data_IF_166293781460
#
_entry.id   IF_166293781460
#
_cell.length_a   1.000
_cell.length_b   1.000
_cell.length_c   1.000
_cell.angle_alpha   90.00
_cell.angle_beta   90.00
_cell.angle_gamma   90.00
#
_symmetry.space_group_name_H-M   'P 1'
#
loop_
_entity.id
_entity.type
_entity.pdbx_description
1 polymer ?
#
# COMPACT_ATOMS: atom_id res chain seq x y z
N UNK A 1 -17.79 -24.63 0.60
CA UNK A 1 -18.54 -24.10 1.25
C UNK A 1 -16.90 -23.89 2.75
N UNK A 2 -16.31 -22.50 2.48
CA UNK A 2 -15.33 -22.15 3.42
C UNK A 2 -16.15 -21.94 4.67
N UNK A 3 -15.59 -22.32 5.29
CA UNK A 3 -16.03 -22.73 7.15
C UNK A 3 -15.47 -20.80 7.59
N UNK A 4 -16.45 -19.99 7.78
CA UNK A 4 -16.22 -18.75 8.83
C UNK A 4 -15.52 -19.05 9.88
N UNK A 5 -14.40 -18.56 9.86
CA UNK A 5 -14.02 -18.95 11.42
C UNK A 5 -14.56 -18.28 12.31
N UNK A 6 -15.20 -18.78 13.21
CA UNK A 6 -16.11 -17.77 14.10
C UNK A 6 -15.51 -16.32 14.41
N UNK A 7 -15.68 -15.57 14.13
CA UNK A 7 -15.34 -14.07 14.31
C UNK A 7 -14.69 -13.87 16.38
N UNK A 8 -13.39 -13.69 15.83
CA UNK A 8 -12.61 -13.50 17.33
C UNK A 8 -11.98 -14.63 17.56
N UNK A 9 -12.12 -15.85 17.12
CA UNK A 9 -11.89 -16.79 17.60
C UNK A 9 -10.02 -16.91 17.90
N UNK A 10 -9.28 -16.31 16.67
CA UNK A 10 -7.84 -15.98 16.55
C UNK A 10 -7.66 -15.05 18.39
N UNK A 11 -8.03 -14.04 18.40
CA UNK A 11 -8.01 -13.01 19.38
C UNK A 11 -7.92 -13.77 20.83
N UNK A 12 -9.25 -15.04 20.82
CA UNK A 12 -9.26 -15.72 22.12
C UNK A 12 -7.79 -16.73 22.25
N UNK A 13 -7.15 -16.87 21.02
CA UNK A 13 -6.62 -18.41 20.93
C UNK A 13 -4.99 -17.69 21.18
N UNK A 14 -4.60 -16.64 20.14
CA UNK A 14 -3.38 -16.15 20.42
C UNK A 14 -2.69 -14.70 21.28
N UNK A 15 -2.18 -14.84 21.98
CA UNK A 15 -1.56 -13.55 22.61
C UNK A 15 -0.11 -13.34 22.32
N UNK A 16 0.35 -13.90 21.52
CA UNK A 16 2.12 -14.09 21.41
C UNK A 16 2.83 -12.57 21.11
N UNK A 17 2.10 -11.28 20.44
CA UNK A 17 1.62 -10.13 20.03
C UNK A 17 1.52 -8.71 20.79
N UNK A 18 2.50 -8.31 22.01
CA UNK A 18 1.88 -8.00 23.23
C UNK A 18 -0.06 -8.10 23.52
N UNK A 19 -0.14 -9.46 24.07
CA UNK A 19 -1.67 -9.75 24.13
C UNK A 19 -2.66 -9.50 22.91
N UNK A 20 -2.20 -9.66 21.79
CA UNK A 20 -2.48 -9.73 20.33
C UNK A 20 -2.16 -10.47 19.49
N UNK A 21 -2.99 -11.40 18.60
CA UNK A 21 -2.43 -12.43 17.69
C UNK A 21 -1.61 -11.62 16.99
N UNK A 22 -0.35 -13.06 16.32
CA UNK A 22 0.65 -12.72 15.72
C UNK A 22 -0.23 -12.57 14.06
N UNK A 23 -0.89 -12.75 13.91
CA UNK A 23 -1.44 -12.37 12.24
C UNK A 23 -1.35 -10.62 12.96
N UNK A 24 -2.11 -10.16 14.16
CA UNK A 24 -1.83 -8.26 14.11
C UNK A 24 -0.02 -8.25 13.77
N UNK A 25 0.77 -8.43 14.15
CA UNK A 25 1.91 -7.95 13.91
C UNK A 25 2.13 -8.44 12.14
N UNK A 26 1.84 -9.69 11.45
CA UNK A 26 2.35 -9.30 10.14
C UNK A 26 1.58 -8.41 9.42
N UNK A 27 0.05 -8.31 9.41
CA UNK A 27 -0.33 -7.52 8.95
C UNK A 27 -0.14 -5.55 9.45
N UNK A 28 0.82 -6.11 10.41
CA UNK A 28 0.63 -4.29 10.31
C UNK A 28 2.44 -4.04 9.85
N UNK A 29 2.93 -4.97 9.87
CA UNK A 29 4.56 -5.39 9.40
C UNK A 29 4.06 -5.00 7.53
N UNK A 30 3.21 -5.88 7.17
CA UNK A 30 2.69 -5.68 5.38
C UNK A 30 2.44 -4.29 5.28
N UNK A 31 1.36 -3.81 5.85
CA UNK A 31 1.11 -2.22 6.01
C UNK A 31 2.12 -1.42 5.99
N UNK A 32 3.05 -1.43 7.08
CA UNK A 32 4.53 -0.50 7.49
C UNK A 32 4.83 -0.34 6.11
N UNK A 33 5.46 -1.34 5.22
CA UNK A 33 6.06 -1.68 4.20
C UNK A 33 5.25 -0.91 3.04
N UNK A 34 3.78 -1.32 2.88
CA UNK A 34 3.62 -1.11 1.80
C UNK A 34 2.58 0.74 2.36
N UNK A 35 2.54 1.37 3.08
CA UNK A 35 3.03 2.68 2.98
C UNK A 35 4.29 3.22 3.26
N UNK A 36 5.22 2.74 3.46
CA UNK A 36 6.47 2.89 3.37
C UNK A 36 7.03 3.32 1.61
N UNK A 37 6.83 2.02 0.75
CA UNK A 37 6.79 1.97 -0.64
C UNK A 37 5.91 3.07 -1.29
N UNK A 38 4.69 3.37 -0.80
CA UNK A 38 3.71 4.35 -1.76
C UNK A 38 3.75 5.93 -1.24
N UNK A 39 3.89 6.37 0.19
CA UNK A 39 3.75 7.46 0.26
C UNK A 39 5.71 7.69 -0.30
N UNK A 40 6.54 6.62 -0.36
CA UNK A 40 7.64 7.17 -0.81
C UNK A 40 8.03 7.52 -1.92
N UNK A 41 7.03 6.63 -2.65
CA UNK A 41 7.00 7.07 -4.73
C UNK A 41 6.28 8.13 -4.47
N UNK A 42 5.03 8.42 -3.72
CA UNK A 42 3.97 9.82 -4.06
C UNK A 42 4.63 10.60 -3.78
N UNK A 43 5.98 10.90 -2.88
CA UNK A 43 6.23 11.81 -2.41
C UNK A 43 7.47 11.97 -4.20
N UNK A 44 7.95 11.37 -4.54
CA UNK A 44 8.95 11.62 -5.70
C UNK A 44 7.78 11.59 -7.24
N UNK A 45 6.73 11.26 -7.00
CA UNK A 45 5.83 11.12 -8.23
C UNK A 45 5.56 12.25 -9.34
N UNK A 46 4.95 13.60 -8.44
CA UNK A 46 5.30 14.96 -8.84
C UNK A 46 6.09 15.71 -10.06
N UNK A 47 7.43 15.50 -9.02
CA UNK A 47 8.69 16.18 -9.36
C UNK A 47 9.63 15.33 -10.64
N UNK A 48 8.84 13.87 -10.45
CA UNK A 48 9.26 12.88 -11.65
C UNK A 48 8.98 13.29 -13.08
N UNK A 49 7.61 14.00 -12.71
CA UNK A 49 6.78 14.21 -13.93
C UNK A 49 7.05 15.18 -14.67
N UNK A 50 7.34 16.41 -13.76
CA UNK A 50 7.21 17.86 -14.19
C UNK A 50 9.35 18.32 -14.25
N UNK A 51 9.68 17.52 -13.69
CA UNK A 51 11.63 17.99 -14.01
C UNK A 51 11.94 17.85 -15.47
N UNK A 52 12.69 18.29 -15.13
CA UNK A 52 13.25 18.31 -16.86
C UNK A 52 13.98 16.79 -17.36
N UNK A 53 13.79 16.73 -18.74
CA UNK A 53 14.75 15.37 -19.05
C UNK A 53 16.47 15.43 -18.63
N UNK A 54 16.72 16.52 -18.48
CA UNK A 54 17.83 16.64 -18.17
C UNK A 54 18.24 16.44 -16.78
N UNK A 55 17.50 16.38 -16.15
CA UNK A 55 17.41 16.05 -14.51
C UNK A 55 16.86 14.82 -14.24
N UNK A 56 16.58 14.06 -15.49
CA UNK A 56 16.17 12.85 -15.27
C UNK A 56 14.75 12.40 -14.70
N UNK A 57 13.74 13.64 -15.37
CA UNK A 57 12.21 13.67 -15.15
C UNK A 57 11.71 13.73 -16.47
N UNK A 58 10.31 13.47 -16.72
CA UNK A 58 10.11 13.20 -17.82
C UNK A 58 9.40 14.69 -18.61
N UNK A 59 9.75 15.91 -17.90
CA UNK A 59 9.38 17.27 -18.95
C UNK A 59 8.20 17.75 -19.08
N UNK A 60 7.55 17.27 -18.46
CA UNK A 60 6.00 17.80 -18.65
C UNK A 60 5.21 19.06 -17.69
N UNK A 61 4.31 19.35 -18.13
CA UNK A 61 4.04 21.18 -17.12
C UNK A 61 3.66 20.05 -16.13
N UNK A 62 3.58 21.00 -14.70
CA UNK A 62 3.28 20.92 -13.92
C UNK A 62 1.32 20.57 -13.59
N UNK A 63 0.69 21.04 -14.64
CA UNK A 63 -0.81 20.53 -15.13
C UNK A 63 -0.98 19.16 -15.25
N UNK A 64 -0.34 18.72 -16.31
CA UNK A 64 -0.23 17.70 -16.09
C UNK A 64 -0.17 16.59 -15.21
N UNK A 65 1.25 16.97 -14.74
CA UNK A 65 1.80 16.28 -13.24
C UNK A 65 0.93 16.05 -11.95
N UNK A 66 -0.12 17.14 -11.80
CA UNK A 66 -1.22 17.47 -10.73
C UNK A 66 -2.65 16.64 -11.64
N UNK A 67 -2.51 16.63 -12.34
CA UNK A 67 -3.70 15.59 -12.96
C UNK A 67 -3.11 14.47 -12.58
N UNK A 68 -2.22 13.87 -13.36
CA UNK A 68 -1.90 12.72 -12.85
C UNK A 68 -2.04 11.69 -11.86
N UNK A 69 -0.89 13.03 -11.05
CA UNK A 69 -1.14 12.55 -9.17
C UNK A 69 -2.36 12.39 -8.63
N UNK A 70 -3.56 13.33 -9.25
CA UNK A 70 -4.71 13.59 -8.72
C UNK A 70 -5.54 12.27 -9.16
N UNK A 71 -4.81 11.81 -10.88
CA UNK A 71 -6.25 10.90 -11.16
C UNK A 71 -5.67 9.49 -10.80
N UNK A 72 -4.49 9.20 -10.20
CA UNK A 72 -3.74 8.06 -9.20
C UNK A 72 -4.80 7.78 -8.20
N UNK A 73 -4.31 8.81 -7.13
CA UNK A 73 -5.38 8.87 -6.36
C UNK A 73 -6.56 8.44 -6.02
N UNK A 74 -7.24 8.99 -7.51
CA UNK A 74 -8.99 8.24 -7.59
C UNK A 74 -8.86 7.02 -7.95
N UNK A 75 -8.02 6.00 -9.03
CA UNK A 75 -7.67 4.99 -9.11
C UNK A 75 -7.53 4.16 -7.58
N UNK A 76 -6.48 4.70 -6.97
CA UNK A 76 -6.15 4.19 -5.65
C UNK A 76 -7.57 3.35 -4.74
N UNK A 77 -8.72 4.86 -4.62
CA UNK A 77 -9.98 4.88 -3.90
C UNK A 77 -10.85 3.82 -5.05
N UNK A 78 -10.99 3.91 -6.11
CA UNK A 78 -11.56 2.88 -6.97
C UNK A 78 -11.36 1.25 -6.42
N UNK A 79 -9.85 1.25 -6.94
CA UNK A 79 -9.42 0.04 -6.51
C UNK A 79 -10.05 -0.42 -4.91
N UNK A 80 -9.69 0.39 -3.82
CA UNK A 80 -10.12 -0.09 -2.43
C UNK A 80 -11.66 -0.88 -2.62
N UNK A 81 -12.46 -0.23 -3.02
CA UNK A 81 -13.70 -0.64 -3.10
C UNK A 81 -13.74 -1.59 -4.07
N UNK A 82 -13.15 -1.74 -4.98
CA UNK A 82 -13.28 -3.12 -5.95
C UNK A 82 -12.73 -4.29 -5.15
N UNK A 83 -11.56 -3.94 -4.68
CA UNK A 83 -10.75 -4.63 -4.24
C UNK A 83 -11.39 -5.24 -2.89
N UNK A 84 -11.99 -4.94 -1.91
CA UNK A 84 -12.39 -5.06 -1.24
C UNK A 84 -13.96 -6.27 -1.51
N UNK A 85 -14.65 -5.86 -2.23
CA UNK A 85 -15.50 -6.75 -3.16
C UNK A 85 -15.01 -7.75 -3.69
N UNK A 86 -13.67 -7.68 -3.73
CA UNK A 86 -12.76 -8.66 -5.03
C UNK A 86 -12.61 -9.73 -3.73
N UNK A 87 -11.74 -9.00 -2.90
CA UNK A 87 -11.43 -10.15 -1.53
C UNK A 87 -13.02 -10.98 -0.90
N UNK A 88 -13.86 -9.90 -0.53
CA UNK A 88 -14.88 -10.80 0.05
C UNK A 88 -15.69 -11.85 -0.86
N UNK A 89 -15.75 -11.71 -2.04
CA UNK A 89 -16.88 -12.50 -3.06
C UNK A 89 -15.71 -13.51 -3.92
N UNK A 90 -14.73 -13.29 -4.20
CA UNK A 90 -14.46 -13.75 -5.02
C UNK A 90 -13.09 -15.24 -4.68
N UNK A 91 -11.92 -14.02 -4.19
CA UNK A 91 -10.42 -15.03 -3.87
C UNK A 91 -10.63 -14.98 -2.54
N UNK A 92 -11.10 -14.26 -1.10
CA UNK A 92 -11.19 -14.68 -0.11
C UNK A 92 -9.57 -13.60 0.29
N UNK A 93 -9.47 -13.22 1.72
CA UNK A 93 -8.09 -12.77 1.65
C UNK A 93 -7.34 -12.58 1.63
N UNK A 94 -6.49 -13.71 2.19
CA UNK A 94 -5.24 -14.56 1.81
C UNK A 94 -4.97 -14.23 0.47
N UNK A 95 -5.78 -14.51 -0.23
CA UNK A 95 -4.96 -14.52 -2.33
C UNK A 95 -5.07 -13.22 -2.38
N UNK A 96 -5.97 -12.53 -2.28
CA UNK A 96 -6.05 -11.23 -1.90
C UNK A 96 -5.14 -10.14 -1.78
N UNK A 97 -4.59 -10.34 -0.78
CA UNK A 97 -3.36 -9.57 -0.05
C UNK A 97 -2.05 -9.96 -0.99
N UNK A 98 -1.98 -11.50 -1.34
CA UNK A 98 -1.06 -11.83 -2.04
C UNK A 98 -1.26 -11.16 -3.34
N UNK A 99 -1.82 -11.19 -4.09
CA UNK A 99 -1.89 -10.96 -5.06
C UNK A 99 -1.35 -9.44 -5.30
N UNK A 100 -2.19 -8.54 -4.38
CA UNK A 100 -2.37 -7.48 -3.97
C UNK A 100 -0.50 -6.77 -3.85
N UNK A 101 0.07 -7.61 -3.17
CA UNK A 101 1.29 -7.51 -2.92
C UNK A 101 2.12 -7.55 -3.86
N UNK A 102 2.12 -8.52 -4.92
CA UNK A 102 2.36 -8.96 -6.14
C UNK A 102 2.87 -7.72 -7.11
N UNK A 103 1.42 -7.07 -7.33
CA UNK A 103 0.60 -5.77 -7.85
C UNK A 103 1.53 -4.83 -7.63
N UNK A 104 1.76 -4.86 -6.52
CA UNK A 104 2.85 -3.73 -5.65
C UNK A 104 4.29 -3.50 -6.45
N UNK A 105 4.46 -4.80 -6.18
CA UNK A 105 5.85 -5.28 -6.22
C UNK A 105 6.25 -4.80 -8.08
N UNK A 106 5.47 -5.53 -9.05
CA UNK A 106 5.65 -5.56 -10.43
C UNK A 106 5.48 -3.61 -10.63
N UNK A 107 4.99 -3.23 -9.90
CA UNK A 107 4.02 -1.47 -10.37
C UNK A 107 5.78 -0.83 -10.05
N UNK A 108 6.29 -0.89 -9.03
CA UNK A 108 7.47 -0.45 -8.08
C UNK A 108 8.46 -0.74 -9.54
N UNK A 109 9.17 -2.26 -9.64
CA UNK A 109 9.60 -2.64 -10.75
C UNK A 109 9.28 -1.82 -11.99
N UNK A 110 8.44 -1.56 -12.23
CA UNK A 110 8.00 -0.92 -14.31
C UNK A 110 8.33 0.34 -13.91
N UNK A 111 8.24 1.10 -12.53
CA UNK A 111 9.14 2.69 -12.43
C UNK A 111 10.49 2.92 -11.99
N UNK A 112 11.32 1.67 -11.96
CA UNK A 112 12.68 1.33 -11.08
C UNK A 112 13.16 0.73 -12.60
N UNK A 113 12.34 -0.06 -13.48
CA UNK A 113 13.40 -0.06 -14.75
C UNK A 113 12.86 0.12 -16.22
N UNK A 114 11.87 0.63 -15.99
CA UNK A 114 11.55 1.00 -17.29
C UNK A 114 10.99 2.35 -17.17
N UNK A 115 12.23 2.98 -18.37
CA UNK A 115 12.33 4.50 -18.52
C UNK A 115 11.03 5.06 -19.06
N UNK A 116 10.78 6.92 -19.06
CA UNK A 116 9.49 6.66 -19.60
C UNK A 116 8.18 7.00 -18.99
N UNK A 117 7.60 7.52 -19.83
CA UNK A 117 5.90 7.56 -19.56
C UNK A 117 5.45 6.05 -19.85
N UNK A 118 6.22 5.33 -20.09
CA UNK A 118 5.78 3.85 -20.43
C UNK A 118 5.96 3.27 -19.38
N UNK A 119 6.82 3.23 -18.41
CA UNK A 119 7.12 2.85 -17.34
C UNK A 119 6.42 3.47 -16.29
N UNK A 120 5.88 4.70 -15.94
CA UNK A 120 5.21 5.92 -15.05
C UNK A 120 4.10 4.72 -15.36
N UNK A 121 2.94 5.04 -16.59
CA UNK A 121 1.98 4.47 -16.76
C UNK A 121 1.43 3.13 -16.15
N UNK A 122 2.16 2.03 -16.24
CA UNK A 122 2.11 0.56 -15.80
C UNK A 122 2.32 0.72 -14.39
N UNK A 123 3.32 1.39 -14.18
CA UNK A 123 3.68 1.46 -12.58
C UNK A 123 2.81 2.23 -11.75
N UNK A 124 2.09 3.08 -12.22
CA UNK A 124 0.94 3.63 -11.26
C UNK A 124 -0.22 2.85 -11.37
N UNK A 125 -0.52 2.23 -12.56
CA UNK A 125 -1.95 1.51 -12.60
C UNK A 125 -1.57 0.16 -11.37
N UNK A 126 -0.22 -0.22 -11.63
CA UNK A 126 -0.08 -1.76 -10.85
C UNK A 126 -0.05 -1.18 -9.48
N UNK A 127 0.88 -0.59 -9.04
CA UNK A 127 0.83 0.27 -7.66
C UNK A 127 -0.60 0.72 -7.03
N UNK A 128 -1.31 1.64 -7.79
CA UNK A 128 -2.59 1.70 -7.16
C UNK A 128 -3.42 1.08 -7.34
N UNK A 129 -3.65 -0.13 -8.06
CA UNK A 129 -4.96 -1.21 -8.33
C UNK A 129 -4.49 -1.84 -6.78
N UNK A 130 -3.07 -2.39 -6.64
CA UNK A 130 -2.42 -3.32 -5.75
C UNK A 130 -2.50 -2.70 -4.09
N UNK A 131 -2.74 -1.05 -3.73
CA UNK A 131 -2.06 -0.57 -2.70
C UNK A 131 -3.70 -0.25 -2.38
N UNK A 132 -4.64 -0.07 -3.62
CA UNK A 132 -5.92 0.28 -3.06
C UNK A 132 -6.62 -1.29 -2.67
N UNK A 133 -6.56 -1.97 -3.04
CA UNK A 133 -6.95 -3.46 -2.73
C UNK A 133 -6.86 -3.65 -1.30
N UNK A 134 -5.23 -3.79 -1.62
CA UNK A 134 -4.66 -4.31 0.11
C UNK A 134 -4.81 -3.48 1.26
N UNK A 135 -4.88 -2.25 1.07
CA UNK A 135 -5.19 -1.38 2.26
C UNK A 135 -7.25 -1.98 2.14
N UNK A 136 -7.40 -1.86 1.86
CA UNK A 136 -9.22 -2.19 2.08
C UNK A 136 -9.16 -4.38 2.97
N UNK A 137 -8.28 -4.94 2.57
CA UNK A 137 -8.80 -5.82 2.66
C UNK A 137 -7.89 -6.55 4.13
N UNK A 138 -6.66 -5.75 4.37
CA UNK A 138 -5.93 -5.14 5.55
C UNK A 138 -7.00 -4.88 6.69
N UNK A 139 -7.86 -3.64 6.70
CA UNK A 139 -8.10 -3.32 7.58
C UNK A 139 -9.22 -4.32 7.63
N UNK A 140 -10.29 -5.11 6.96
CA UNK A 140 -10.85 -5.94 6.97
C UNK A 140 -10.53 -7.26 8.05
N UNK A 141 -9.15 -7.74 7.21
CA UNK A 141 -8.67 -8.66 8.11
C UNK A 141 -8.79 -8.44 9.74
N UNK A 142 -7.80 -7.11 10.47
CA UNK A 142 -7.87 -6.53 11.29
C UNK A 142 -8.70 -7.01 12.13
N UNK A 143 -9.87 -6.45 11.47
CA UNK A 143 -11.27 -5.94 12.22
C UNK A 143 -11.62 -7.46 12.51
N UNK A 144 -11.98 -8.49 11.50
CA UNK A 144 -12.40 -9.55 11.65
C UNK A 144 -11.48 -11.02 12.92
N UNK A 145 -10.45 -10.04 13.35
CA UNK A 145 -9.56 -11.26 14.10
C UNK A 145 -10.50 -10.91 15.80
N UNK A 146 -11.14 -10.28 15.47
CA UNK A 146 -11.42 -9.59 17.29
C UNK A 146 -12.97 -9.68 16.80
N UNK A 147 -13.78 -10.32 18.04
CA UNK A 147 -14.53 -9.65 17.68
C UNK A 147 -15.36 -8.50 18.42
N UNK A 148 -16.85 -7.95 17.95
CA UNK A 148 -17.40 -6.70 18.20
C UNK A 148 -17.21 -5.98 20.01
N UNK A 149 -17.10 -6.86 20.77
CA UNK A 149 -17.01 -6.70 21.88
C UNK A 149 -15.85 -6.89 22.34
N UNK A 150 -14.76 -7.04 22.00
CA UNK A 150 -13.15 -7.68 22.62
C UNK A 150 -12.69 -6.27 22.82
N UNK A 151 -12.15 -5.74 24.15
CA UNK A 151 -11.88 -4.21 24.29
C UNK A 151 -10.23 -4.02 23.78
N UNK A 152 -9.78 -5.19 23.52
CA UNK A 152 -8.18 -5.04 22.57
C UNK A 152 -8.61 -4.41 21.09
N UNK A 153 -9.87 -4.95 21.07
CA UNK A 153 -9.77 -4.19 19.11
C UNK A 153 -9.66 -2.60 18.72
N UNK A 154 -9.14 -1.89 20.02
CA UNK A 154 -9.44 -0.56 19.45
C UNK A 154 -7.66 -0.62 19.86
N UNK A 155 -7.32 -0.66 20.75
CA UNK A 155 -5.47 -1.10 20.65
C UNK A 155 -5.00 -1.71 19.32
N UNK A 156 -5.67 -2.89 18.85
CA UNK A 156 -5.42 -3.63 17.76
C UNK A 156 -5.35 -2.40 16.46
N UNK A 157 -5.97 -1.73 16.48
CA UNK A 157 -6.09 -0.54 15.05
C UNK A 157 -4.67 0.20 15.35
N UNK A 158 -5.39 0.44 16.92
CA UNK A 158 -3.95 1.70 17.19
C UNK A 158 -2.23 1.69 16.57
N UNK A 159 -2.23 -0.02 16.88
CA UNK A 159 -0.55 -0.35 16.21
C UNK A 159 -0.43 -0.88 14.75
N UNK A 160 -2.00 -1.05 14.34
CA UNK A 160 -1.86 -0.87 13.06
C UNK A 160 -1.97 0.31 12.45
N UNK A 161 -2.55 1.15 13.03
CA UNK A 161 -2.47 2.99 12.16
C UNK A 161 -0.82 3.56 12.88
N UNK A 162 -0.35 3.26 13.98
CA UNK A 162 0.69 3.44 14.04
C UNK A 162 1.95 2.98 13.03
N UNK A 163 2.18 1.68 12.50
CA UNK A 163 2.21 1.27 11.52
C UNK A 163 2.41 1.91 10.20
N UNK A 164 0.95 2.43 9.88
CA UNK A 164 0.90 2.86 8.62
C UNK A 164 1.28 4.43 8.78
N UNK A 165 1.53 5.09 10.05
CA UNK A 165 2.13 6.09 10.71
C UNK A 165 3.77 6.00 9.61
N UNK A 166 4.07 5.50 10.48
CA UNK A 166 5.92 4.81 10.37
C UNK A 166 6.27 4.80 8.84
N UNK A 167 5.39 3.61 8.40
CA UNK A 167 5.79 3.53 6.98
C UNK A 167 5.62 5.14 5.77
N UNK A 168 4.42 5.74 6.61
CA UNK A 168 4.08 6.48 5.70
C UNK A 168 5.21 8.18 6.11
N UNK A 169 5.84 7.94 6.91
CA UNK A 169 7.13 8.90 7.68
C UNK A 169 7.95 8.14 7.10
N UNK A 170 8.79 7.64 7.03
CA UNK A 170 10.19 7.22 6.70
C UNK A 170 10.20 6.96 5.21
N UNK A 171 9.08 6.22 4.34
CA UNK A 171 8.91 5.70 3.03
C UNK A 171 9.38 7.58 2.48
N UNK A 172 9.08 9.04 2.54
CA UNK A 172 9.48 10.13 2.05
C UNK A 172 11.02 10.40 2.45
N UNK A 173 11.30 10.09 3.15
CA UNK A 173 12.95 10.82 4.21
C UNK A 173 13.80 9.70 3.28
N UNK A 174 13.62 8.09 2.93
CA UNK A 174 14.26 7.25 2.37
C UNK A 174 14.61 7.68 1.03
N UNK A 175 13.33 7.73 0.44
CA UNK A 175 12.94 7.84 -1.20
C UNK A 175 13.62 8.84 -1.50
N UNK A 176 13.45 9.97 -0.85
CA UNK A 176 13.95 11.44 -1.05
C UNK A 176 15.81 11.84 -1.00
N UNK A 177 15.95 10.65 -0.41
CA UNK A 177 17.68 11.10 0.03
C UNK A 177 17.92 9.59 -1.46
N UNK A 178 17.68 8.40 -1.59
CA UNK A 178 17.75 8.37 -2.50
C UNK A 178 18.03 8.82 -4.00
N UNK A 179 16.72 9.45 -4.30
CA UNK A 179 16.94 10.32 -5.60
C UNK A 179 17.58 11.65 -5.36
N UNK A 180 18.14 12.24 -3.99
CA UNK A 180 18.82 12.65 -4.35
C UNK A 180 20.63 12.34 -4.27
N UNK A 181 20.80 11.51 -4.28
CA UNK A 181 21.90 10.77 -4.41
C UNK A 181 22.01 10.02 -5.63
N UNK A 182 21.44 9.40 -6.02
CA UNK A 182 21.40 8.24 -7.18
C UNK A 182 20.03 8.69 -8.30
N UNK A 183 19.01 9.45 -8.15
CA UNK A 183 18.40 9.90 -9.00
C UNK A 183 16.66 9.31 -8.60
N UNK A 184 15.66 9.73 -9.71
CA UNK A 184 14.48 9.04 -9.23
C UNK A 184 14.26 7.58 -9.47
N UNK A 185 14.34 6.70 -10.29
CA UNK A 185 14.41 5.40 -10.42
C UNK A 185 15.22 4.47 -8.88
N UNK A 186 16.04 5.43 -8.23
CA UNK A 186 16.33 4.60 -7.07
C UNK A 186 15.59 4.98 -6.23
N UNK A 187 14.71 6.21 -6.06
CA UNK A 187 13.72 6.31 -5.40
C UNK A 187 12.21 5.17 -5.98
N UNK A 188 11.91 4.94 -6.37
CA UNK A 188 11.20 3.83 -6.83
C UNK A 188 11.04 2.52 -6.64
#
# INVERSE_FOLDING_TARGET
MTTRNPEGALADSDRRFFGHPLGLANLSGIELWERFSFYGMQGLLAYYIYYTVGEGGLGYSEQIATSIVGAYGGLVYASAILGGWISDRLFGAERTLFGSAVLIMLGHMSLALIPDAIGLGIGLVFVGVGAGTLKATTSTVVGDMYRRTDDRRDAAFSIYYMAVNIGGLLGPLVTGALWNTHGFHWGF
#
